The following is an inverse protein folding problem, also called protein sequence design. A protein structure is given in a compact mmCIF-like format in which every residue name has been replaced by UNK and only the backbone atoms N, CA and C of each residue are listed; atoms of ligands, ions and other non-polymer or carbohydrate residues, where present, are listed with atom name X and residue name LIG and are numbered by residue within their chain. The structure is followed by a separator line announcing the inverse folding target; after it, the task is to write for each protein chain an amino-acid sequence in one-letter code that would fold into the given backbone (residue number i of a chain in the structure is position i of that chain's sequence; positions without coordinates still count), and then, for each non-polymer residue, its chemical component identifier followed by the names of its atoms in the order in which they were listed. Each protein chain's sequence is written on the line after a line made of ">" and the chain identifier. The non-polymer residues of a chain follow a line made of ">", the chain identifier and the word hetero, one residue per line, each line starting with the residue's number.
data_IF_522286471182
#
_entry.id   IF_522286471182
#
_cell.length_a   1.000
_cell.length_b   1.000
_cell.length_c   1.000
_cell.angle_alpha   90.00
_cell.angle_beta   90.00
_cell.angle_gamma   90.00
#
_symmetry.space_group_name_H-M   'P 1'
#
loop_
_entity.id
_entity.type
_entity.pdbx_description
1 polymer ?
#
# COMPACT_ATOMS: atom_id res chain seq x y z
N UNK A 1 4.68 -5.25 -7.84
CA UNK A 1 3.49 -4.92 -7.57
C UNK A 1 2.18 -5.30 -9.17
N UNK A 2 1.18 -5.86 -8.85
CA UNK A 2 0.17 -6.03 -9.63
C UNK A 2 -0.64 -4.81 -10.46
N UNK A 3 -0.22 -4.56 -11.49
CA UNK A 3 -0.57 -2.62 -11.81
C UNK A 3 -2.05 -2.18 -11.33
N UNK A 4 -3.19 -3.62 -11.81
CA UNK A 4 -4.43 -3.41 -11.13
C UNK A 4 -4.49 -2.85 -9.86
N UNK A 5 -4.14 -3.15 -8.97
CA UNK A 5 -3.58 -3.24 -7.49
C UNK A 5 -3.10 -2.20 -7.23
N UNK A 6 -1.93 -1.53 -7.57
CA UNK A 6 -1.12 -0.47 -7.41
C UNK A 6 -1.93 1.08 -7.61
N UNK A 7 -2.82 0.44 -8.55
CA UNK A 7 -3.91 1.52 -9.13
C UNK A 7 -4.71 2.09 -8.15
N UNK A 8 -5.32 0.81 -7.20
CA UNK A 8 -6.33 1.04 -6.51
C UNK A 8 -5.56 1.32 -5.01
N UNK A 9 -4.73 1.31 -4.87
CA UNK A 9 -3.65 1.89 -3.48
C UNK A 9 -3.45 3.21 -3.81
N UNK A 10 -3.29 3.68 -4.95
CA UNK A 10 -3.05 5.10 -5.41
C UNK A 10 -4.23 5.30 -4.98
N UNK A 11 -5.14 5.03 -5.70
CA UNK A 11 -6.76 6.04 -5.68
C UNK A 11 -7.14 5.67 -4.20
N UNK A 12 -7.22 5.37 -3.04
CA UNK A 12 -7.53 5.00 -2.31
C UNK A 12 -6.73 5.97 -1.06
N UNK A 13 -5.29 6.35 -1.16
CA UNK A 13 -4.80 6.87 -0.58
C UNK A 13 -5.02 8.60 -1.33
N UNK A 14 -5.27 8.80 -2.38
CA UNK A 14 -5.47 10.55 -3.05
C UNK A 14 -7.16 10.65 -2.70
N UNK A 15 -8.25 10.21 -2.68
CA UNK A 15 -9.31 10.10 -2.60
C UNK A 15 -9.80 10.01 -1.09
N UNK A 16 -9.55 8.60 -0.05
CA UNK A 16 -10.12 8.74 1.07
C UNK A 16 -8.85 9.07 1.56
N UNK A 17 -7.47 8.74 1.68
CA UNK A 17 -6.86 8.85 2.87
C UNK A 17 -6.14 10.78 2.90
N UNK A 18 -5.73 10.70 2.07
CA UNK A 18 -4.87 12.43 1.70
C UNK A 18 -6.25 13.31 2.36
N UNK A 19 -7.47 13.54 1.89
CA UNK A 19 -8.40 14.45 2.04
C UNK A 19 -9.21 14.20 3.47
N UNK A 20 -8.82 12.73 4.34
CA UNK A 20 -9.51 12.99 5.77
C UNK A 20 -8.21 13.53 6.82
N UNK A 21 -6.83 13.60 6.17
CA UNK A 21 -5.90 14.18 6.96
C UNK A 21 -6.27 15.91 7.29
N UNK A 22 -6.74 16.87 6.03
CA UNK A 22 -7.24 18.39 6.09
C UNK A 22 -8.32 18.50 7.27
N UNK A 23 -9.42 17.64 7.28
CA UNK A 23 -10.71 18.21 8.31
C UNK A 23 -11.27 16.98 9.11
N UNK A 24 -11.65 17.12 10.31
CA UNK A 24 -12.55 16.59 11.28
C UNK A 24 -13.36 15.92 10.74
N UNK A 25 -13.87 14.53 10.36
CA UNK A 25 -15.03 14.06 10.22
C UNK A 25 -15.68 13.12 10.67
N UNK A 26 -17.26 12.93 10.37
CA UNK A 26 -18.02 12.31 11.74
C UNK A 26 -17.59 10.77 10.87
N UNK A 27 -16.42 10.19 10.64
CA UNK A 27 -16.06 8.90 10.57
C UNK A 27 -15.34 7.78 11.44
N UNK A 28 -15.47 6.76 11.51
CA UNK A 28 -15.05 5.74 12.19
C UNK A 28 -13.17 5.81 12.20
N UNK A 29 -12.74 6.71 10.89
CA UNK A 29 -11.31 6.97 10.28
C UNK A 29 -10.44 7.52 11.06
N UNK A 30 -9.11 7.06 11.67
CA UNK A 30 -8.49 7.83 12.17
C UNK A 30 -8.42 9.54 11.28
N UNK A 31 -8.39 10.53 12.31
CA UNK A 31 -8.21 12.10 11.39
C UNK A 31 -6.89 12.46 12.34
N UNK A 32 -6.18 12.89 10.90
CA UNK A 32 -4.65 13.37 10.78
C UNK A 32 -3.65 13.34 10.04
N UNK A 33 -2.30 13.62 10.52
CA UNK A 33 -1.51 13.10 9.67
C UNK A 33 -0.35 12.24 10.46
N UNK A 34 -0.39 11.13 9.64
CA UNK A 34 0.27 9.81 10.31
C UNK A 34 1.85 10.28 11.22
N UNK A 35 2.41 10.69 10.83
CA UNK A 35 3.83 11.15 10.96
C UNK A 35 3.78 12.25 12.20
N UNK A 36 2.32 13.16 12.24
CA UNK A 36 1.93 13.79 13.28
C UNK A 36 1.53 12.97 14.24
N UNK A 37 0.87 11.92 14.13
CA UNK A 37 0.16 11.20 14.74
C UNK A 37 0.96 10.35 15.40
N UNK A 38 1.73 10.13 15.15
CA UNK A 38 2.88 8.81 15.60
C UNK A 38 3.90 9.85 16.21
N UNK A 39 4.17 11.44 15.84
CA UNK A 39 5.18 11.76 16.87
C UNK A 39 4.54 12.82 17.75
N UNK A 40 3.54 12.82 18.26
CA UNK A 40 2.85 13.79 18.70
C UNK A 40 0.80 12.76 19.58
N UNK A 41 0.94 11.83 19.84
CA UNK A 41 -0.31 10.76 19.56
C UNK A 41 -0.84 11.49 20.96
N UNK A 42 -0.66 12.44 21.96
CA UNK A 42 -1.31 13.12 22.80
C UNK A 42 -2.16 14.07 22.86
N UNK A 43 -2.37 14.95 21.22
CA UNK A 43 -2.49 16.05 20.44
C UNK A 43 -3.81 15.19 19.99
N UNK A 44 -4.15 14.05 19.92
CA UNK A 44 -5.13 12.95 19.08
C UNK A 44 -5.80 12.39 19.73
N UNK A 45 -5.39 12.59 21.69
CA UNK A 45 -6.10 11.97 22.62
C UNK A 45 -5.76 10.13 22.72
N UNK A 46 -4.41 10.17 21.50
CA UNK A 46 -3.90 8.59 21.62
C UNK A 46 -3.07 8.68 22.96
N UNK A 47 -1.92 7.49 23.09
CA UNK A 47 -1.03 7.14 24.21
C UNK A 47 -0.01 7.01 23.24
N UNK A 48 1.29 7.34 23.71
CA UNK A 48 2.83 6.89 23.21
C UNK A 48 2.65 5.46 24.02
N UNK A 49 2.46 4.64 22.72
CA UNK A 49 2.94 3.37 22.82
C UNK A 49 4.35 2.74 22.34
N UNK A 50 4.80 3.70 21.58
CA UNK A 50 6.49 3.53 20.62
C UNK A 50 7.21 3.06 21.32
N UNK A 51 8.29 1.87 21.02
CA UNK A 51 9.38 1.81 21.30
C UNK A 51 10.05 2.83 20.85
N UNK A 52 11.74 3.15 21.53
CA UNK A 52 12.40 3.75 20.77
C UNK A 52 13.18 2.67 20.15
N UNK A 53 13.20 2.65 18.72
CA UNK A 53 14.07 1.75 18.25
C UNK A 53 15.27 2.47 17.65
N UNK A 54 16.60 1.80 17.17
CA UNK A 54 18.02 2.68 17.10
C UNK A 54 18.21 1.86 15.83
N UNK A 55 18.64 2.78 15.24
CA UNK A 55 19.01 2.25 13.54
C UNK A 55 20.10 0.91 13.52
N UNK A 56 20.79 0.64 14.80
CA UNK A 56 21.57 -0.63 14.82
C UNK A 56 20.10 -1.76 15.00
N UNK A 57 19.24 -1.41 16.21
CA UNK A 57 18.07 -2.57 15.85
C UNK A 57 17.61 -2.61 14.78
N UNK A 58 17.05 -1.88 14.12
CA UNK A 58 16.58 -1.85 12.78
C UNK A 58 17.48 -3.26 11.53
N UNK A 59 18.71 -2.18 11.57
CA UNK A 59 19.59 -3.08 10.83
C UNK A 59 19.50 -4.70 11.56
N UNK A 60 20.00 -4.87 12.72
CA UNK A 60 19.29 -6.31 12.33
C UNK A 60 18.28 -6.90 12.60
N UNK A 61 17.30 -6.46 12.90
CA UNK A 61 16.41 -6.95 12.45
C UNK A 61 16.03 -7.28 11.14
N UNK A 62 16.31 -6.28 10.27
CA UNK A 62 16.44 -6.25 8.91
C UNK A 62 17.05 -6.87 8.42
N UNK A 63 18.54 -7.57 9.08
CA UNK A 63 19.48 -8.58 8.79
C UNK A 63 18.96 -9.94 8.70
N UNK A 64 18.44 -10.25 9.95
CA UNK A 64 17.86 -11.16 10.41
C UNK A 64 16.81 -12.08 9.50
N UNK A 65 15.78 -11.11 9.18
CA UNK A 65 14.47 -11.38 8.58
C UNK A 65 15.01 -11.68 6.80
N UNK A 66 16.36 -11.26 6.40
CA UNK A 66 17.05 -11.60 5.31
C UNK A 66 16.18 -10.59 4.48
N UNK A 67 15.31 -9.34 4.85
CA UNK A 67 14.68 -8.56 4.27
C UNK A 67 15.32 -7.96 2.86
N UNK A 68 16.64 -7.14 3.29
CA UNK A 68 17.64 -6.80 2.56
C UNK A 68 18.31 -7.61 1.09
N UNK A 69 17.77 -8.80 1.42
CA UNK A 69 18.39 -9.76 0.26
C UNK A 69 17.22 -9.92 -1.01
N UNK A 70 16.10 -9.63 -0.77
CA UNK A 70 14.90 -9.57 -1.11
C UNK A 70 14.80 -8.51 -1.87
N UNK A 71 14.68 -9.19 -3.55
CA UNK A 71 14.43 -7.99 -4.78
C UNK A 71 13.19 -7.61 -4.67
N UNK A 72 13.32 -5.69 -5.28
CA UNK A 72 12.50 -5.09 -5.11
C UNK A 72 11.65 -5.26 -5.50
N UNK A 73 10.91 -5.78 -6.76
CA UNK A 73 9.92 -6.15 -7.61
C UNK A 73 10.52 -8.03 -7.43
N UNK A 74 9.18 -7.99 -7.16
CA UNK A 74 8.78 -9.60 -6.83
C UNK A 74 8.07 -9.61 -7.71
N UNK A 75 7.76 -9.26 -8.78
CA UNK A 75 6.99 -9.62 -9.52
C UNK A 75 8.15 -10.06 -11.15
N UNK A 76 8.07 -10.83 -11.84
CA UNK A 76 9.15 -10.98 -13.25
C UNK A 76 8.38 -10.42 -14.03
N UNK A 77 9.48 -9.78 -15.34
CA UNK A 77 9.58 -9.34 -16.22
C UNK A 77 7.92 -9.76 -17.30
N UNK A 78 8.73 -10.71 -17.36
CA UNK A 78 7.69 -11.69 -18.01
C UNK A 78 5.77 -11.90 -17.54
N UNK A 79 5.93 -12.70 -16.08
CA UNK A 79 4.75 -11.90 -15.43
C UNK A 79 3.75 -10.75 -15.82
N UNK A 80 4.62 -9.55 -15.28
CA UNK A 80 3.87 -8.35 -15.77
C UNK A 80 3.77 -8.54 -17.57
N UNK A 81 4.38 -8.73 -17.96
CA UNK A 81 4.19 -8.73 -19.64
C UNK A 81 3.07 -9.53 -20.13
N UNK A 82 2.79 -10.76 -19.60
CA UNK A 82 1.78 -11.40 -19.32
C UNK A 82 0.20 -10.96 -19.17
N UNK A 83 0.52 -10.26 -17.94
CA UNK A 83 -0.71 -9.45 -17.55
C UNK A 83 -1.11 -8.25 -18.21
N UNK A 84 0.25 -7.66 -19.03
CA UNK A 84 -0.26 -6.36 -19.94
C UNK A 84 -0.69 -6.89 -21.02
N UNK A 85 -0.69 -8.08 -21.52
CA UNK A 85 -0.92 -8.59 -22.59
C UNK A 85 -2.83 -8.77 -22.71
N UNK A 86 -3.20 -9.40 -21.51
CA UNK A 86 -4.28 -9.78 -21.10
C UNK A 86 -5.45 -8.48 -20.84
N UNK A 87 -4.61 -7.29 -20.18
CA UNK A 87 -5.18 -5.89 -19.77
C UNK A 87 -3.59 -4.74 -20.40
N UNK A 88 -4.06 -4.56 -21.33
CA UNK A 88 -2.82 -3.69 -22.15
C UNK A 88 -2.85 -2.15 -21.32
N UNK A 89 -4.34 -1.51 -20.84
CA UNK A 89 -4.45 -0.47 -19.89
C UNK A 89 -4.98 -0.51 -18.99
N UNK A 90 -4.13 -1.24 -17.87
CA UNK A 90 -4.70 -1.53 -16.33
C UNK A 90 -4.94 0.04 -15.79
N UNK A 91 -4.67 1.00 -16.33
CA UNK A 91 -5.43 2.17 -16.32
C UNK A 91 -6.27 2.91 -16.00
N UNK A 92 -7.13 2.62 -16.94
CA UNK A 92 -8.87 2.42 -17.97
C UNK A 92 -9.79 1.89 -16.58
N UNK A 93 -9.10 0.87 -15.77
CA UNK A 93 -10.30 0.01 -15.23
C UNK A 93 -10.68 1.16 -14.20
N UNK A 94 -11.89 1.32 -14.46
CA UNK A 94 -12.73 1.93 -12.80
C UNK A 94 -12.20 0.92 -11.47
N UNK A 95 -12.17 1.72 -10.80
CA UNK A 95 -12.23 1.26 -8.92
C UNK A 95 -13.28 -0.23 -8.91
N UNK A 96 -14.55 0.36 -9.23
CA UNK A 96 -15.38 -0.89 -9.59
C UNK A 96 -15.08 -2.37 -9.72
N UNK A 97 -14.83 -1.76 -10.71
CA UNK A 97 -14.65 -3.79 -12.10
C UNK A 97 -12.88 -3.43 -11.62
N UNK A 98 -11.92 -3.37 -10.74
CA UNK A 98 -10.42 -3.91 -10.40
C UNK A 98 -10.65 -5.60 -9.79
N UNK A 99 -11.91 -5.98 -9.00
CA UNK A 99 -11.85 -7.17 -8.60
C UNK A 99 -12.04 -8.02 -9.63
N UNK A 100 -12.94 -7.87 -10.75
CA UNK A 100 -13.19 -8.16 -11.63
C UNK A 100 -12.14 -8.43 -12.78
N UNK A 101 -11.53 -7.66 -13.29
CA UNK A 101 -10.46 -7.18 -13.98
C UNK A 101 -8.97 -8.23 -13.18
N UNK A 102 -9.03 -8.09 -11.77
CA UNK A 102 -8.45 -9.10 -10.94
C UNK A 102 -8.73 -10.89 -10.92
N UNK A 103 -9.94 -10.75 -11.09
CA UNK A 103 -9.83 -12.57 -11.21
C UNK A 103 -9.91 -13.12 -12.91
N UNK A 104 -10.45 -11.63 -13.71
CA UNK A 104 -9.99 -12.13 -15.12
C UNK A 104 -8.57 -13.06 -15.37
N UNK A 105 -7.30 -11.50 -14.56
CA UNK A 105 -5.88 -11.95 -14.84
C UNK A 105 -6.22 -13.31 -14.27
N UNK A 106 -6.23 -13.67 -12.98
CA UNK A 106 -5.82 -14.74 -12.52
C UNK A 106 -6.39 -16.19 -13.09
N UNK A 107 -7.51 -16.41 -13.50
CA UNK A 107 -8.08 -16.88 -14.42
C UNK A 107 -7.35 -17.57 -16.14
N UNK A 108 -6.15 -16.55 -16.16
CA UNK A 108 -5.74 -16.30 -17.70
C UNK A 108 -4.06 -16.82 -17.69
N UNK A 109 -3.54 -15.95 -16.31
CA UNK A 109 -2.21 -16.16 -16.33
C UNK A 109 -2.15 -17.07 -14.81
N UNK A 110 -1.25 -17.91 -15.26
CA UNK A 110 -0.94 -19.07 -14.36
C UNK A 110 -0.13 -18.51 -13.22
N UNK A 111 -1.00 -18.13 -11.99
CA UNK A 111 -0.75 -17.65 -10.76
C UNK A 111 -0.74 -19.19 -10.00
#
# INVERSE_FOLDING_TARGET
>A
MIPVIQRELDEFRNTVWNPHRIRKQDTNLPDGVPNHMHAFPQEYGLQECGWPITEEQLQEAATASGVLNVPNDFISPEFREECERFIPHPEKIESSESKHAFIFLKERVNV
#
